data_IF_553145092957
#
_entry.id   IF_553145092957
#
_cell.length_a   1.000
_cell.length_b   1.000
_cell.length_c   1.000
_cell.angle_alpha   90.00
_cell.angle_beta   90.00
_cell.angle_gamma   90.00
#
_symmetry.space_group_name_H-M   'P 1'
#
loop_
_entity.id
_entity.type
_entity.pdbx_description
1 polymer ?
#
# COMPACT_ATOMS: atom_id res chain seq x y z
N UNK A 1 -18.94 -11.72 -12.38
CA UNK A 1 -17.68 -11.15 -12.81
C UNK A 1 -17.79 -9.87 -11.81
N UNK A 2 -17.05 -10.44 -10.21
CA UNK A 2 -17.36 -9.87 -8.90
C UNK A 2 -16.21 -8.44 -9.30
N UNK A 3 -16.97 -7.30 -9.07
CA UNK A 3 -16.40 -6.00 -8.68
C UNK A 3 -14.82 -6.66 -7.54
N UNK A 4 -14.09 -6.64 -7.97
CA UNK A 4 -13.18 -5.82 -6.93
C UNK A 4 -13.18 -5.10 -5.31
N UNK A 5 -13.66 -5.15 -4.40
CA UNK A 5 -13.68 -4.23 -3.75
C UNK A 5 -12.41 -2.98 -3.72
N UNK A 6 -13.08 -2.05 -4.49
CA UNK A 6 -12.03 -0.69 -4.10
C UNK A 6 -12.02 -0.37 -3.56
N UNK A 7 -11.44 -0.20 -2.53
CA UNK A 7 -11.38 0.62 -0.72
C UNK A 7 -12.33 1.56 -0.50
N UNK A 8 -13.19 0.68 -0.25
CA UNK A 8 -14.18 1.26 0.70
C UNK A 8 -14.19 2.60 1.88
N UNK A 9 -12.90 2.26 2.13
CA UNK A 9 -11.97 2.91 3.36
C UNK A 9 -12.26 4.73 2.94
N UNK A 10 -10.71 4.43 1.96
CA UNK A 10 -10.70 5.75 1.33
C UNK A 10 -11.72 6.71 0.51
N UNK A 11 -12.66 6.28 -0.04
CA UNK A 11 -14.39 6.63 -0.06
C UNK A 11 -14.45 7.36 0.90
N UNK A 12 -15.06 6.55 2.06
CA UNK A 12 -15.65 7.14 3.23
C UNK A 12 -14.62 7.80 4.08
N UNK A 13 -13.98 7.81 3.86
CA UNK A 13 -12.93 8.68 4.46
C UNK A 13 -13.30 10.46 3.95
N UNK A 14 -13.48 10.23 2.33
CA UNK A 14 -13.52 11.62 1.47
C UNK A 14 -12.45 11.76 1.42
N UNK A 15 -11.08 11.41 1.15
CA UNK A 15 -9.59 11.88 0.94
C UNK A 15 -9.66 12.77 0.20
N UNK A 16 -10.63 12.98 -1.37
CA UNK A 16 -10.61 13.66 -2.35
C UNK A 16 -10.41 14.88 -1.45
N UNK A 17 -12.03 15.43 -0.46
CA UNK A 17 -11.98 16.39 0.01
C UNK A 17 -10.66 17.50 1.00
N UNK A 18 -9.46 16.47 1.11
CA UNK A 18 -8.42 17.03 2.19
C UNK A 18 -7.12 16.76 1.17
N UNK A 19 -6.86 16.18 -0.10
CA UNK A 19 -6.13 15.79 -0.81
C UNK A 19 -5.86 17.00 -2.03
N UNK A 20 -5.44 18.25 -1.85
CA UNK A 20 -5.86 19.51 -2.52
C UNK A 20 -4.19 19.86 -3.63
N UNK A 21 -3.98 20.37 -4.24
CA UNK A 21 -3.09 20.77 -5.14
C UNK A 21 -2.49 19.90 -6.19
N UNK A 22 -1.96 20.49 -6.50
CA UNK A 22 -1.57 19.65 -7.86
C UNK A 22 -1.37 18.28 -8.13
N UNK A 23 -1.66 17.49 -8.88
CA UNK A 23 -1.16 15.75 -9.39
C UNK A 23 0.23 15.92 -10.31
N UNK A 24 0.67 15.12 -9.51
CA UNK A 24 2.26 15.14 -9.57
C UNK A 24 2.17 13.56 -10.22
N UNK A 25 3.18 13.69 -11.57
CA UNK A 25 3.50 12.61 -12.08
C UNK A 25 4.59 11.58 -11.35
N UNK A 26 4.27 10.24 -11.43
CA UNK A 26 4.81 9.29 -10.41
C UNK A 26 6.62 9.50 -11.31
N UNK A 27 7.87 9.85 -11.28
CA UNK A 27 8.47 9.36 -11.73
C UNK A 27 8.86 8.55 -12.50
N UNK A 28 9.77 7.84 -13.57
CA UNK A 28 10.13 6.68 -14.52
C UNK A 28 10.65 5.92 -13.81
N UNK A 29 11.50 6.28 -12.73
CA UNK A 29 12.16 4.77 -11.83
C UNK A 29 10.93 4.42 -11.02
N UNK A 30 9.90 4.86 -10.43
CA UNK A 30 9.15 4.62 -9.81
C UNK A 30 8.19 4.14 -10.20
N UNK A 31 7.70 4.07 -11.15
CA UNK A 31 7.08 3.46 -12.16
C UNK A 31 6.86 1.59 -12.57
N UNK A 32 7.77 1.47 -12.18
CA UNK A 32 8.10 -0.01 -11.74
C UNK A 32 7.25 -0.95 -10.54
N UNK A 33 7.80 -1.99 -10.11
CA UNK A 33 7.19 -2.96 -9.66
C UNK A 33 8.16 -2.60 -7.94
N UNK A 34 7.85 -1.95 -7.08
CA UNK A 34 8.61 -2.06 -5.80
C UNK A 34 8.18 -2.27 -4.35
N UNK A 35 8.66 -2.64 -3.34
CA UNK A 35 8.67 -3.06 -1.87
C UNK A 35 8.68 -1.61 -1.21
N UNK A 36 9.10 -1.17 -1.59
CA UNK A 36 9.59 0.71 -0.89
C UNK A 36 9.11 1.59 -1.34
N UNK A 37 8.43 2.74 -0.61
CA UNK A 37 8.23 3.97 -1.69
C UNK A 37 8.83 5.22 -1.02
N UNK A 38 9.89 6.07 -1.34
CA UNK A 38 9.79 7.58 -0.75
C UNK A 38 8.36 8.13 -0.62
N UNK A 39 7.82 8.30 0.57
CA UNK A 39 6.89 8.72 0.56
C UNK A 39 7.43 10.30 0.91
N UNK A 40 7.47 11.47 0.01
CA UNK A 40 7.66 12.54 0.34
C UNK A 40 6.89 13.82 0.80
N UNK A 41 7.11 14.57 1.49
CA UNK A 41 6.31 15.56 2.71
C UNK A 41 5.29 16.31 1.74
N UNK A 42 4.51 16.71 2.16
CA UNK A 42 3.04 17.55 1.90
C UNK A 42 2.56 17.05 0.34
N UNK A 43 2.94 16.01 0.52
CA UNK A 43 2.25 14.96 -0.80
C UNK A 43 1.35 14.09 -0.24
N UNK A 44 0.48 13.31 -1.29
CA UNK A 44 -0.97 12.35 -0.53
C UNK A 44 -0.22 11.29 -1.81
N UNK A 45 0.45 10.23 -1.82
CA UNK A 45 0.79 9.26 -2.45
C UNK A 45 0.11 8.15 -2.48
N UNK A 46 -0.01 7.68 -4.05
CA UNK A 46 -1.88 6.47 -3.83
C UNK A 46 -0.15 5.51 -5.15
N UNK A 47 -0.51 4.10 -4.01
CA UNK A 47 0.34 3.05 -3.92
C UNK A 47 -0.69 2.14 -4.58
N UNK A 48 -0.57 1.34 -5.72
CA UNK A 48 -1.63 0.18 -5.56
C UNK A 48 -0.83 -1.26 -5.58
N UNK A 49 -1.37 -2.01 -4.67
CA UNK A 49 -0.93 -3.39 -3.95
C UNK A 49 -1.40 -4.55 -4.52
N UNK A 50 -0.99 -5.53 -4.73
CA UNK A 50 -1.58 -6.95 -5.20
C UNK A 50 -0.51 -7.77 -4.41
N UNK A 51 -1.80 -9.01 -3.68
CA UNK A 51 -0.94 -9.47 -2.94
C UNK A 51 -1.19 -11.10 -4.04
N UNK A 52 -0.12 -11.17 -4.84
CA UNK A 52 0.07 -12.81 -5.76
C UNK A 52 1.28 -12.05 -5.99
N UNK A 53 1.67 -13.42 -6.86
CA UNK A 53 2.99 -13.60 -7.50
C UNK A 53 3.41 -12.87 -8.87
N UNK A 54 4.20 -11.82 -8.48
CA UNK A 54 4.40 -10.74 -9.81
C UNK A 54 4.37 -10.97 -11.32
N UNK A 55 5.22 -12.20 -11.38
CA UNK A 55 5.53 -12.57 -12.84
C UNK A 55 4.31 -13.65 -13.40
N UNK A 56 3.81 -14.38 -12.85
CA UNK A 56 3.11 -15.26 -13.35
C UNK A 56 1.41 -14.74 -12.51
N UNK A 57 0.77 -14.06 -12.38
CA UNK A 57 -0.13 -13.69 -11.83
C UNK A 57 -1.06 -14.67 -10.92
N UNK A 58 -0.28 -15.62 -10.38
CA UNK A 58 -0.49 -16.48 -9.54
C UNK A 58 -1.09 -16.26 -8.04
N UNK A 59 -1.96 -16.78 -7.67
CA UNK A 59 -1.96 -16.86 -5.76
C UNK A 59 -0.87 -17.15 -5.06
N UNK A 60 -0.84 -16.65 -4.16
CA UNK A 60 0.14 -17.54 -3.25
C UNK A 60 -0.41 -19.22 -3.35
N UNK A 61 0.72 -19.91 -3.09
CA UNK A 61 0.29 -21.72 -2.58
C UNK A 61 0.16 -21.48 -1.11
N UNK A 62 0.30 -20.29 -0.07
CA UNK A 62 -0.14 -20.82 1.11
C UNK A 62 -1.21 -19.79 1.53
N UNK A 63 -2.19 -19.88 2.31
CA UNK A 63 -3.15 -18.69 2.82
C UNK A 63 -2.63 -17.09 3.08
N UNK A 64 -2.01 -16.31 2.61
CA UNK A 64 -2.25 -15.05 3.11
C UNK A 64 -2.24 -14.22 4.01
N UNK A 65 -3.94 -14.68 4.67
CA UNK A 65 -4.50 -14.24 5.40
C UNK A 65 -4.21 -14.92 6.86
N UNK A 66 -3.51 -15.80 7.37
CA UNK A 66 -2.40 -16.73 8.38
C UNK A 66 -2.07 -15.80 9.27
N UNK A 67 -2.25 -15.88 10.82
CA UNK A 67 -1.05 -15.12 11.45
C UNK A 67 0.41 -16.00 11.69
N UNK A 68 1.62 -15.07 11.25
CA UNK A 68 1.45 -13.55 11.73
C UNK A 68 1.05 -12.40 11.44
N UNK A 69 0.67 -12.65 9.90
CA UNK A 69 0.45 -11.58 8.92
C UNK A 69 1.65 -10.80 8.29
N UNK A 70 1.10 -9.93 7.93
CA UNK A 70 1.79 -8.93 7.21
C UNK A 70 2.93 -7.47 8.08
N UNK A 71 3.63 -6.61 7.62
CA UNK A 71 3.55 -5.70 8.26
C UNK A 71 3.99 -4.45 7.35
N UNK A 72 3.70 -3.11 7.79
CA UNK A 72 3.77 -1.96 6.72
C UNK A 72 4.95 -1.33 7.82
N UNK A 73 5.75 -0.80 7.51
CA UNK A 73 6.51 0.51 8.48
C UNK A 73 7.27 1.47 7.84
N UNK A 74 7.57 2.42 8.25
CA UNK A 74 8.76 3.17 7.55
C UNK A 74 10.15 2.95 7.42
N UNK A 75 10.93 2.26 6.99
CA UNK A 75 11.99 2.12 6.27
C UNK A 75 13.35 2.47 6.76
N UNK A 76 13.20 3.99 8.16
CA UNK A 76 14.04 4.20 9.11
C UNK A 76 13.69 3.52 10.18
N UNK A 77 15.39 2.91 10.82
CA UNK A 77 15.05 2.04 11.59
C UNK A 77 14.97 3.07 13.52
N UNK A 78 15.05 4.01 12.95
CA UNK A 78 15.09 4.99 14.67
C UNK A 78 13.59 5.09 14.50
N UNK A 79 12.78 5.48 13.33
CA UNK A 79 11.09 5.27 13.13
C UNK A 79 10.48 4.39 13.64
N UNK A 80 10.82 3.15 13.04
CA UNK A 80 10.56 1.78 13.07
C UNK A 80 10.04 1.05 14.47
N UNK A 81 10.93 1.29 15.35
CA UNK A 81 11.41 1.06 16.28
C UNK A 81 10.68 1.98 16.98
N UNK A 82 10.64 3.12 16.97
CA UNK A 82 10.40 4.51 17.81
C UNK A 82 8.75 4.23 17.32
N UNK A 83 7.76 2.95 16.91
CA UNK A 83 5.93 2.81 16.79
C UNK A 83 5.67 3.33 15.55
N UNK A 84 6.54 3.52 14.71
CA UNK A 84 6.22 3.47 13.02
C UNK A 84 6.56 2.08 12.17
N UNK A 85 5.68 1.14 12.84
CA UNK A 85 5.27 0.13 12.36
C UNK A 85 3.89 -0.26 12.71
N UNK A 86 3.25 -1.11 11.54
CA UNK A 86 1.43 -1.62 12.14
C UNK A 86 1.66 -2.88 11.62
N UNK A 87 0.72 -3.76 12.05
CA UNK A 87 0.31 -4.84 11.38
C UNK A 87 -0.68 -4.32 9.90
N UNK A 88 -0.22 -5.10 9.09
CA UNK A 88 -1.08 -5.54 8.20
C UNK A 88 -2.24 -6.62 7.68
N UNK A 89 -3.25 -6.47 8.13
CA UNK A 89 -4.14 -8.07 8.14
C UNK A 89 -4.91 -7.70 6.94
N UNK A 90 -4.42 -9.20 6.35
CA UNK A 90 -5.52 -9.45 4.67
C UNK A 90 -6.48 -10.13 5.17
N UNK A 91 -8.09 -9.19 4.95
CA UNK A 91 -9.78 -10.04 4.69
C UNK A 91 -9.87 -10.21 3.38
N UNK A 92 -10.50 -11.12 3.72
CA UNK A 92 -11.38 -11.86 2.25
C UNK A 92 -12.77 -11.03 2.24
#
# INVERSE_FOLDING_TARGET
MGLTRVNLLAVKCQISKYARGKTVEVPAHEKGWKNVFKMRNGTVTKIFLRFAYIHSNASYEFDPTREPGYVYHCHILDHEDNVMMRPLKLVH
#
